data_IF_440424112237
#
_entry.id   IF_440424112237
#
_cell.length_a   1.000
_cell.length_b   1.000
_cell.length_c   1.000
_cell.angle_alpha   90.00
_cell.angle_beta   90.00
_cell.angle_gamma   90.00
#
_symmetry.space_group_name_H-M   'P 1'
#
loop_
_entity.id
_entity.type
_entity.pdbx_description
1 polymer ?
#
# COMPACT_ATOMS: atom_id res chain seq x y z
N UNK A 1 8.10 8.85 -11.50
CA UNK A 1 9.14 8.85 -10.28
C UNK A 1 8.17 7.97 -9.16
N UNK A 2 8.60 7.63 -8.50
CA UNK A 2 7.78 6.76 -7.59
C UNK A 2 7.19 7.50 -6.32
N UNK A 3 6.08 8.01 -6.03
CA UNK A 3 5.40 8.68 -4.57
C UNK A 3 6.00 8.26 -3.21
N UNK A 4 5.57 6.73 -3.16
CA UNK A 4 5.79 6.01 -2.32
C UNK A 4 7.37 6.46 -1.97
N UNK A 5 8.18 6.37 -2.71
CA UNK A 5 10.11 6.19 -2.80
C UNK A 5 10.40 7.42 -1.86
N UNK A 6 9.72 8.68 -3.34
CA UNK A 6 10.56 9.68 -3.30
C UNK A 6 10.36 10.73 -2.16
N UNK A 7 8.77 10.35 -2.10
CA UNK A 7 7.52 12.11 -1.27
C UNK A 7 7.98 11.17 0.22
N UNK A 8 7.28 10.00 0.57
CA UNK A 8 7.23 9.44 1.74
C UNK A 8 8.59 8.60 2.74
N UNK A 9 9.40 8.35 1.37
CA UNK A 9 10.61 7.81 1.93
C UNK A 9 10.59 6.03 2.13
N UNK A 10 9.65 5.38 1.31
CA UNK A 10 9.53 3.92 1.59
C UNK A 10 10.38 3.21 0.89
N UNK A 11 11.10 2.17 0.71
CA UNK A 11 12.08 1.62 -0.36
C UNK A 11 11.61 0.17 -0.56
N UNK A 12 11.32 0.08 -2.25
CA UNK A 12 10.68 -1.07 -2.85
C UNK A 12 11.35 -2.12 -2.54
N UNK A 13 11.29 -3.42 -1.70
CA UNK A 13 11.78 -4.23 -1.36
C UNK A 13 11.80 -5.37 -1.68
N UNK A 14 10.45 -5.90 -2.19
CA UNK A 14 9.96 -7.18 -3.40
C UNK A 14 8.67 -6.81 -3.94
N UNK A 15 8.29 -7.58 -4.87
CA UNK A 15 6.93 -7.45 -5.56
C UNK A 15 6.71 -9.42 -5.89
N UNK A 16 5.15 -9.59 -5.59
CA UNK A 16 5.16 -10.72 -5.69
C UNK A 16 3.95 -11.20 -6.32
N UNK A 17 3.27 -12.16 -7.28
CA UNK A 17 2.41 -12.18 -7.25
C UNK A 17 1.51 -13.38 -6.72
N UNK A 18 0.59 -12.93 -5.73
CA UNK A 18 0.18 -13.61 -5.11
C UNK A 18 -1.70 -14.37 -5.35
N UNK A 19 -1.97 -15.44 -4.98
CA UNK A 19 -3.22 -16.07 -5.59
C UNK A 19 -4.42 -15.82 -4.35
N UNK A 20 -5.62 -15.18 -5.53
CA UNK A 20 -6.22 -14.50 -4.30
C UNK A 20 -7.82 -15.13 -4.52
N UNK A 21 -8.45 -15.69 -3.85
CA UNK A 21 -9.62 -16.40 -3.97
C UNK A 21 -11.12 -15.27 -4.89
N UNK A 22 -10.85 -14.20 -4.14
CA UNK A 22 -11.36 -12.89 -4.60
C UNK A 22 -11.13 -12.38 -5.87
N UNK A 23 -9.92 -12.09 -6.18
CA UNK A 23 -9.54 -11.40 -7.42
C UNK A 23 -8.69 -11.89 -7.85
N UNK A 24 -8.60 -13.55 -7.95
CA UNK A 24 -7.84 -14.43 -8.99
C UNK A 24 -6.42 -14.47 -8.58
N UNK A 25 -5.71 -13.72 -9.34
CA UNK A 25 -3.87 -13.01 -8.81
C UNK A 25 -4.13 -11.37 -8.57
N UNK A 26 -3.23 -11.39 -7.22
CA UNK A 26 -2.87 -10.19 -7.02
C UNK A 26 -1.80 -9.52 -7.52
N UNK A 27 -0.87 -8.58 -7.65
CA UNK A 27 0.42 -8.03 -7.86
C UNK A 27 0.85 -7.12 -6.50
N UNK A 28 1.32 -7.84 -5.23
CA UNK A 28 2.45 -6.88 -4.43
C UNK A 28 3.13 -6.69 -4.45
N UNK A 29 3.24 -5.15 -3.58
CA UNK A 29 4.51 -4.68 -3.35
C UNK A 29 4.80 -4.68 -2.12
N UNK A 30 6.19 -5.04 -1.52
CA UNK A 30 6.31 -5.18 -0.25
C UNK A 30 7.18 -3.86 -0.04
N UNK A 31 7.22 -2.64 0.98
CA UNK A 31 8.26 -1.77 1.00
C UNK A 31 8.53 -1.65 2.46
N UNK A 32 9.99 -1.44 2.43
CA UNK A 32 10.20 -1.35 3.89
C UNK A 32 10.49 -0.01 3.93
N UNK A 33 10.06 0.91 5.86
CA UNK A 33 10.02 2.35 5.96
C UNK A 33 11.05 2.63 6.13
N UNK A 34 11.27 4.10 5.51
CA UNK A 34 11.69 5.04 5.73
C UNK A 34 11.79 6.56 6.77
N UNK A 35 12.41 7.10 7.52
CA UNK A 35 11.93 8.45 7.88
C UNK A 35 11.13 8.03 9.44
N UNK A 36 10.28 9.37 9.23
CA UNK A 36 9.26 8.79 10.58
C UNK A 36 8.86 7.40 10.63
N UNK A 37 8.27 6.98 9.29
CA UNK A 37 7.61 5.75 9.37
C UNK A 37 8.34 4.44 10.26
N UNK A 38 9.72 4.33 9.99
CA UNK A 38 10.51 3.32 10.94
C UNK A 38 10.55 3.06 12.61
N UNK A 39 9.98 4.15 13.03
CA UNK A 39 9.27 4.25 14.22
C UNK A 39 8.03 3.10 15.02
N UNK A 40 7.35 2.63 13.80
CA UNK A 40 5.83 2.09 13.59
C UNK A 40 5.05 1.56 13.28
N UNK A 41 6.66 1.28 11.67
CA UNK A 41 5.97 0.38 11.03
C UNK A 41 7.50 -0.73 10.89
N UNK A 42 7.20 -1.81 10.27
CA UNK A 42 8.11 -2.72 9.82
C UNK A 42 8.11 -2.90 8.76
N UNK A 43 7.04 -2.94 7.82
CA UNK A 43 6.49 -3.21 6.62
C UNK A 43 5.31 -2.41 5.58
N UNK A 44 5.20 -1.90 4.77
CA UNK A 44 4.26 -1.48 3.95
C UNK A 44 4.19 -2.46 3.18
N UNK A 45 2.81 -2.73 2.73
CA UNK A 45 2.35 -3.59 1.44
C UNK A 45 0.88 -3.40 0.38
N UNK A 46 1.50 -3.28 -0.50
CA UNK A 46 0.43 -1.89 -1.55
C UNK A 46 0.19 -2.98 -2.39
N UNK A 47 -1.65 -3.77 -2.48
CA UNK A 47 -1.57 -3.72 -3.96
C UNK A 47 -2.55 -2.46 -4.99
N UNK A 48 -2.19 -2.59 -5.77
CA UNK A 48 -2.91 -1.65 -7.20
C UNK A 48 -4.18 -2.41 -7.78
N UNK A 49 -5.87 -1.91 -7.92
CA UNK A 49 -6.10 -2.21 -8.81
C UNK A 49 -6.64 -1.24 -9.57
N UNK A 50 -6.32 -1.82 -11.05
CA UNK A 50 -6.03 -0.71 -12.28
C UNK A 50 -7.86 -1.05 -12.34
N UNK A 51 -8.23 0.46 -12.79
CA UNK A 51 -9.62 0.93 -13.29
C UNK A 51 -9.71 2.22 -14.47
N UNK A 52 -10.50 1.85 -15.14
CA UNK A 52 -10.66 3.13 -16.24
C UNK A 52 -10.05 4.27 -16.33
N UNK A 53 -10.67 4.63 -14.65
CA UNK A 53 -10.95 6.24 -14.85
C UNK A 53 -9.76 6.33 -13.01
N UNK A 54 -9.41 5.75 -12.46
CA UNK A 54 -8.84 5.34 -11.63
C UNK A 54 -8.06 3.92 -11.05
N UNK A 55 -7.32 4.44 -10.23
CA UNK A 55 -6.50 2.99 -9.29
C UNK A 55 -6.91 3.06 -7.72
N UNK A 56 -7.57 1.63 -7.32
CA UNK A 56 -7.93 1.54 -6.18
C UNK A 56 -6.79 1.14 -5.32
N UNK A 57 -6.03 1.42 -3.98
CA UNK A 57 -5.14 1.14 -3.80
C UNK A 57 -5.55 0.47 -2.20
N UNK A 58 -4.86 -0.67 -1.83
CA UNK A 58 -4.91 -1.23 -0.68
C UNK A 58 -3.92 -1.53 0.19
N UNK A 59 -3.88 -0.85 1.20
CA UNK A 59 -2.57 -0.90 2.30
C UNK A 59 -2.59 -2.17 3.47
N UNK A 60 -1.85 -2.75 3.65
CA UNK A 60 -1.43 -3.61 5.12
C UNK A 60 -0.56 -2.63 5.80
N UNK A 61 -0.88 -1.45 6.72
CA UNK A 61 -0.05 -0.78 7.78
C UNK A 61 -0.06 -1.55 8.78
N UNK A 62 1.47 -2.74 8.98
CA UNK A 62 1.76 -3.43 9.99
C UNK A 62 2.75 -3.42 10.76
N UNK A 63 2.87 -4.03 12.00
CA UNK A 63 4.09 -4.01 13.36
C UNK A 63 4.22 -4.95 13.27
N UNK A 64 4.25 -6.28 12.42
CA UNK A 64 4.18 -7.82 12.22
C UNK A 64 4.41 -8.02 11.28
N UNK A 65 5.64 -8.12 10.51
CA UNK A 65 5.93 -9.02 9.66
C UNK A 65 4.99 -10.68 10.01
N UNK A 66 4.15 -11.59 9.81
CA UNK A 66 3.57 -12.22 10.13
C UNK A 66 4.62 -13.08 8.49
N UNK A 67 6.19 -13.87 9.34
CA UNK A 67 7.35 -14.05 8.51
C UNK A 67 6.78 -14.92 7.41
N UNK A 68 6.10 -15.62 6.94
CA UNK A 68 5.31 -16.37 6.17
C UNK A 68 4.88 -15.60 4.99
N UNK A 69 5.81 -15.47 3.81
CA UNK A 69 5.21 -14.59 2.63
C UNK A 69 3.68 -14.78 2.12
N UNK A 70 3.13 -14.34 1.59
CA UNK A 70 1.70 -14.41 1.31
C UNK A 70 0.44 -14.89 1.54
N UNK A 71 0.28 -14.31 3.31
CA UNK A 71 -1.38 -14.06 3.16
C UNK A 71 -2.47 -12.87 3.35
N UNK A 72 -1.89 -11.75 2.02
CA UNK A 72 -2.89 -11.38 1.58
C UNK A 72 -4.10 -11.75 0.98
N UNK A 73 -4.02 -12.74 0.17
CA UNK A 73 -4.99 -13.23 -0.49
C UNK A 73 -5.88 -14.06 0.67
N UNK A 74 -5.31 -14.25 1.68
CA UNK A 74 -6.49 -14.60 2.67
C UNK A 74 -6.77 -13.58 3.79
N UNK A 75 -6.24 -12.80 3.82
CA UNK A 75 -6.56 -11.58 4.36
C UNK A 75 -7.20 -10.51 3.79
N UNK A 76 -7.65 -10.80 2.54
CA UNK A 76 -8.69 -10.44 1.69
C UNK A 76 -9.84 -10.42 1.59
N UNK A 77 -10.12 -11.13 3.01
CA UNK A 77 -11.68 -11.60 3.30
C UNK A 77 -11.89 -11.15 4.89
N UNK A 78 -10.68 -10.16 5.20
CA UNK A 78 -10.98 -9.63 6.99
C UNK A 78 -10.63 -8.09 6.64
N UNK A 79 -11.67 -7.26 7.22
CA UNK A 79 -12.15 -5.91 6.23
C UNK A 79 -11.24 -5.05 8.11
N UNK A 80 -10.98 -5.25 8.70
CA UNK A 80 -10.77 -4.68 10.15
C UNK A 80 -9.19 -4.29 9.91
N UNK A 81 -7.97 -4.44 9.18
CA UNK A 81 -6.57 -3.63 9.14
C UNK A 81 -6.20 -3.53 8.19
N UNK A 82 -7.11 -3.05 6.78
CA UNK A 82 -6.79 -2.77 5.81
C UNK A 82 -7.04 -1.43 5.55
N UNK A 83 -6.33 -0.40 4.88
CA UNK A 83 -6.53 0.74 4.67
C UNK A 83 -6.73 1.01 3.08
N UNK A 84 -8.15 1.29 2.66
CA UNK A 84 -8.28 1.34 1.12
C UNK A 84 -8.61 3.35 0.75
N UNK A 85 -7.72 3.65 -0.58
CA UNK A 85 -7.90 4.72 -0.64
C UNK A 85 -7.98 4.45 -2.72
N UNK A 86 -9.18 5.55 -2.89
CA UNK A 86 -9.14 5.73 -4.41
C UNK A 86 -8.33 7.04 -5.20
N UNK A 87 -6.90 6.61 -6.26
CA UNK A 87 -6.36 7.27 -6.72
C UNK A 87 -7.17 8.13 -8.26
N UNK A 88 -7.64 9.13 -8.27
CA UNK A 88 -8.52 8.75 -9.58
C UNK A 88 -7.32 9.23 -10.20
N UNK A 89 -8.01 9.85 -11.84
CA UNK A 89 -7.03 10.09 -12.55
C UNK A 89 -6.69 11.53 -13.25
N UNK A 90 -7.38 12.43 -11.95
CA UNK A 90 -7.58 13.87 -12.02
C UNK A 90 -5.86 14.15 -11.11
N UNK A 91 -6.64 13.06 -9.90
CA UNK A 91 -5.18 12.93 -9.19
C UNK A 91 -3.52 12.37 -9.68
N UNK A 92 -3.74 11.49 -10.57
CA UNK A 92 -2.37 10.90 -10.69
C UNK A 92 -2.04 11.70 -11.80
N UNK A 93 -2.52 12.66 -13.07
CA UNK A 93 -2.49 13.17 -13.70
C UNK A 93 -1.72 14.78 -13.14
N UNK A 94 -2.02 15.19 -11.59
CA UNK A 94 -1.96 16.27 -10.96
C UNK A 94 -0.60 16.17 -10.62
N UNK A 95 -0.31 17.33 -9.57
CA UNK A 95 0.99 17.35 -8.90
C UNK A 95 0.95 16.05 -8.23
N UNK A 96 2.29 15.30 -7.70
CA UNK A 96 2.40 14.39 -7.30
C UNK A 96 2.54 14.40 -5.46
N UNK A 97 2.69 15.61 -5.17
CA UNK A 97 2.37 15.88 -3.91
C UNK A 97 0.68 15.84 -3.22
N UNK A 98 -0.03 16.19 -4.09
CA UNK A 98 -1.40 15.22 -4.12
C UNK A 98 -1.96 14.18 -3.52
N UNK A 99 -1.07 12.96 -4.81
CA UNK A 99 -0.75 11.90 -4.22
C UNK A 99 -0.14 11.34 -2.94
N UNK A 100 0.89 11.85 -2.68
CA UNK A 100 1.71 12.24 -1.31
C UNK A 100 0.96 11.96 -0.62
N UNK A 101 0.18 13.34 -0.37
CA UNK A 101 -0.53 14.14 1.02
C UNK A 101 -1.39 12.74 1.57
N UNK A 102 -2.12 11.97 0.26
CA UNK A 102 -3.18 11.07 0.35
C UNK A 102 -3.14 10.23 0.83
N UNK A 103 -2.17 9.47 0.36
CA UNK A 103 -1.48 8.10 1.16
C UNK A 103 -0.64 8.65 2.11
N UNK A 104 0.04 9.60 3.10
CA UNK A 104 0.50 9.89 4.39
C UNK A 104 -0.93 9.82 5.10
N UNK A 105 -1.58 10.40 4.63
CA UNK A 105 -2.67 10.98 5.47
C UNK A 105 -3.61 9.14 5.49
N UNK A 106 -3.64 8.94 4.80
CA UNK A 106 -4.10 7.14 5.21
C UNK A 106 -3.41 6.22 6.39
N UNK A 107 -1.92 6.36 5.43
CA UNK A 107 -0.73 5.80 6.43
C UNK A 107 -0.82 6.31 7.87
N UNK A 108 -1.35 7.24 8.14
CA UNK A 108 -0.90 7.79 9.20
C UNK A 108 -2.28 7.90 10.52
N UNK A 109 -3.86 6.71 9.49
CA UNK A 109 -4.58 6.47 10.67
C UNK A 109 -4.16 5.35 11.48
N UNK A 110 -3.05 4.56 11.11
CA UNK A 110 -2.67 3.81 11.72
C UNK A 110 -1.39 3.57 12.67
N UNK A 111 -1.04 5.18 12.95
CA UNK A 111 0.12 5.84 13.57
C UNK A 111 -0.72 5.55 15.35
N UNK A 112 -0.20 4.56 16.36
CA UNK A 112 -0.20 4.23 17.34
C UNK A 112 0.06 5.59 18.43
#
# INVERSE_FOLDING_TARGET
MNVLENNLGFHLRKVEMEASKRFGYVQEFEFTPGGEYRSYLDELEVIFFLQENHVDVMLEVDRRARGLGGLFAEALEIDESRAKLTLTSQELNGPLDTVARKLKQTINQYKK
#
